data_IF_139396585270
#
_entry.id   IF_139396585270
#
_cell.length_a   1.000
_cell.length_b   1.000
_cell.length_c   1.000
_cell.angle_alpha   90.00
_cell.angle_beta   90.00
_cell.angle_gamma   90.00
#
_symmetry.space_group_name_H-M   'P 1'
#
loop_
_entity.id
_entity.type
_entity.pdbx_description
1 polymer ?
#
# COMPACT_ATOMS: atom_id res chain seq x y z
N UNK A 1 -16.36 -30.24 -31.81
CA UNK A 1 -16.74 -29.83 -33.21
C UNK A 1 -18.08 -28.51 -33.40
N UNK A 2 -18.38 -28.40 -31.87
CA UNK A 2 -19.42 -27.86 -32.29
C UNK A 2 -18.79 -26.13 -31.85
N UNK A 3 -17.61 -25.92 -30.85
CA UNK A 3 -16.90 -25.17 -31.10
C UNK A 3 -16.82 -24.25 -32.56
N UNK A 4 -16.29 -24.22 -33.33
CA UNK A 4 -15.59 -24.83 -34.67
C UNK A 4 -16.68 -24.45 -35.50
N UNK A 5 -18.04 -24.50 -35.22
CA UNK A 5 -18.96 -24.51 -36.19
C UNK A 5 -19.33 -23.18 -35.54
N UNK A 6 -20.34 -22.90 -34.12
CA UNK A 6 -19.49 -22.01 -33.48
C UNK A 6 -18.80 -20.71 -34.61
N UNK A 7 -17.80 -20.55 -34.14
CA UNK A 7 -17.02 -19.84 -35.08
C UNK A 7 -17.10 -19.44 -36.35
N UNK A 8 -17.52 -20.41 -36.67
CA UNK A 8 -17.32 -19.78 -38.78
C UNK A 8 -18.64 -19.38 -38.88
N UNK A 9 -19.77 -19.28 -37.67
CA UNK A 9 -21.02 -18.30 -37.60
C UNK A 9 -20.75 -17.16 -37.54
N UNK A 10 -19.86 -16.97 -36.30
CA UNK A 10 -19.70 -15.55 -35.61
C UNK A 10 -18.74 -15.11 -36.81
N UNK A 11 -17.79 -15.70 -37.65
CA UNK A 11 -16.91 -14.97 -37.98
C UNK A 11 -16.92 -13.48 -39.32
N UNK A 12 -18.11 -13.73 -39.86
CA UNK A 12 -18.05 -12.23 -40.56
C UNK A 12 -18.44 -11.36 -39.84
N UNK A 13 -19.16 -11.43 -38.54
CA UNK A 13 -19.42 -10.55 -37.40
C UNK A 13 -18.56 -10.03 -36.91
N UNK A 14 -17.50 -11.25 -36.62
CA UNK A 14 -16.09 -10.49 -35.78
C UNK A 14 -15.54 -9.69 -36.50
N UNK A 15 -14.83 -9.77 -38.13
CA UNK A 15 -14.73 -9.20 -39.25
C UNK A 15 -15.44 -7.80 -39.16
N UNK A 16 -16.60 -8.01 -39.42
CA UNK A 16 -17.42 -6.45 -39.41
C UNK A 16 -17.07 -5.52 -38.47
N UNK A 17 -16.97 -6.23 -37.08
CA UNK A 17 -17.22 -4.89 -36.02
C UNK A 17 -15.20 -4.79 -35.97
N UNK A 18 -14.36 -5.82 -36.55
CA UNK A 18 -13.30 -5.23 -36.46
C UNK A 18 -12.75 -4.13 -37.32
N UNK A 19 -13.31 -3.98 -38.91
CA UNK A 19 -12.98 -3.30 -39.91
C UNK A 19 -13.91 -1.75 -39.42
N UNK A 20 -15.10 -2.29 -38.75
CA UNK A 20 -15.95 -0.71 -38.24
C UNK A 20 -14.78 -0.36 -36.75
N UNK A 21 -13.90 -0.77 -36.42
CA UNK A 21 -13.34 -0.65 -35.15
C UNK A 21 -12.19 0.18 -35.53
N UNK A 22 -11.57 -0.54 -36.69
CA UNK A 22 -10.56 0.02 -37.12
C UNK A 22 -10.82 1.73 -38.44
N UNK A 23 -11.78 1.45 -38.94
CA UNK A 23 -12.47 2.68 -39.26
C UNK A 23 -12.86 3.75 -38.76
N UNK A 24 -13.50 3.33 -37.42
CA UNK A 24 -13.68 4.36 -36.34
C UNK A 24 -12.41 5.10 -35.87
N UNK A 25 -11.38 4.36 -35.56
CA UNK A 25 -10.38 4.74 -35.00
C UNK A 25 -9.35 5.56 -35.91
N UNK A 26 -9.11 5.09 -36.99
CA UNK A 26 -8.78 6.24 -38.45
C UNK A 26 -9.42 7.74 -38.08
N UNK A 27 -10.72 7.36 -38.02
CA UNK A 27 -11.62 8.71 -38.20
C UNK A 27 -11.29 9.95 -36.74
N UNK A 28 -10.89 8.88 -36.13
CA UNK A 28 -10.89 10.03 -34.57
C UNK A 28 -9.92 9.91 -33.82
N UNK A 29 -8.98 9.07 -34.52
CA UNK A 29 -6.95 9.22 -33.76
C UNK A 29 -6.56 11.06 -34.02
N UNK A 30 -7.17 11.78 -34.89
CA UNK A 30 -6.52 13.08 -34.82
C UNK A 30 -6.97 13.90 -33.97
N UNK A 31 -8.14 13.37 -33.24
CA UNK A 31 -9.19 14.04 -31.78
C UNK A 31 -8.49 13.17 -30.79
N UNK A 32 -7.81 12.66 -30.48
CA UNK A 32 -7.33 12.07 -29.67
C UNK A 32 -6.01 12.25 -28.59
N UNK A 33 -6.06 13.00 -27.92
CA UNK A 33 -5.14 13.43 -26.63
C UNK A 33 -4.36 12.03 -26.39
N UNK A 34 -2.97 12.08 -27.01
CA UNK A 34 -1.87 11.23 -26.87
C UNK A 34 -2.03 10.77 -25.14
N UNK A 35 -2.01 9.82 -24.34
CA UNK A 35 -2.00 9.24 -23.32
C UNK A 35 -0.54 9.22 -22.51
N UNK A 36 -0.32 10.07 -21.49
CA UNK A 36 1.19 8.89 -21.22
C UNK A 36 1.06 8.24 -20.76
N UNK A 37 2.53 7.35 -20.84
CA UNK A 37 2.66 5.79 -20.68
C UNK A 37 3.26 4.96 -21.49
N UNK A 38 3.88 3.64 -21.51
CA UNK A 38 4.25 2.29 -22.27
C UNK A 38 2.98 2.14 -23.20
N UNK A 39 3.59 2.48 -24.85
CA UNK A 39 2.49 2.18 -25.33
C UNK A 39 1.26 3.04 -25.66
N UNK A 40 1.83 4.62 -25.55
CA UNK A 40 0.55 5.55 -25.83
C UNK A 40 -0.02 5.38 -27.03
N UNK A 41 1.05 5.36 -27.84
CA UNK A 41 0.30 5.21 -29.50
C UNK A 41 -0.67 3.66 -29.78
N UNK A 42 -0.47 3.23 -28.97
CA UNK A 42 -1.58 1.23 -28.71
C UNK A 42 -3.17 2.18 -28.23
N UNK A 43 -2.58 2.69 -26.95
CA UNK A 43 -3.90 3.33 -26.32
C UNK A 43 -4.33 4.13 -26.83
N UNK A 44 -3.69 5.21 -27.62
CA UNK A 44 -4.89 6.11 -28.62
C UNK A 44 -5.64 5.24 -29.55
N UNK A 45 -4.89 4.38 -30.41
CA UNK A 45 -5.84 3.58 -31.42
C UNK A 45 -7.02 3.00 -30.21
N UNK A 46 -6.92 2.41 -29.46
CA UNK A 46 -7.99 1.33 -29.19
C UNK A 46 -8.94 2.45 -28.72
N UNK A 47 -8.37 3.40 -27.47
CA UNK A 47 -9.51 4.97 -26.98
C UNK A 47 -10.22 5.16 -28.11
N UNK A 48 -9.74 5.40 -29.55
CA UNK A 48 -10.35 6.06 -30.57
C UNK A 48 -11.23 4.78 -31.55
N UNK A 49 -11.14 3.65 -31.38
CA UNK A 49 -12.07 2.10 -31.50
C UNK A 49 -13.19 2.20 -30.58
N UNK A 50 -13.07 3.08 -29.17
CA UNK A 50 -14.05 2.45 -28.01
C UNK A 50 -15.57 2.37 -28.55
N UNK A 51 -16.04 3.43 -29.02
CA UNK A 51 -17.72 2.97 -29.43
C UNK A 51 -17.75 2.27 -30.80
N UNK A 52 -16.73 1.92 -31.65
CA UNK A 52 -17.06 0.80 -32.20
C UNK A 52 -17.06 -0.47 -31.53
N UNK A 53 -16.13 -0.97 -30.38
CA UNK A 53 -16.07 -2.02 -29.64
C UNK A 53 -17.44 -1.98 -28.53
N UNK A 54 -17.93 -1.19 -28.58
CA UNK A 54 -19.53 -0.36 -27.53
C UNK A 54 -18.79 -0.84 -26.39
N UNK A 55 -18.01 -0.11 -26.12
CA UNK A 55 -17.19 0.51 -25.14
C UNK A 55 -17.06 2.24 -24.65
N UNK A 56 -16.95 3.21 -23.82
CA UNK A 56 -16.59 3.86 -23.53
C UNK A 56 -14.53 4.24 -23.45
N UNK A 57 -14.73 5.37 -24.18
CA UNK A 57 -12.89 5.83 -23.64
C UNK A 57 -12.21 5.33 -22.30
N UNK A 58 -13.20 5.76 -21.37
CA UNK A 58 -13.02 5.71 -20.01
C UNK A 58 -12.31 4.26 -19.53
N UNK A 59 -13.41 3.66 -19.72
CA UNK A 59 -13.89 1.86 -19.90
C UNK A 59 -12.17 1.00 -20.68
N UNK A 60 -12.25 1.55 -21.74
CA UNK A 60 -10.90 1.22 -22.24
C UNK A 60 -9.74 1.40 -21.84
N UNK A 61 -9.41 2.77 -21.30
CA UNK A 61 -8.35 3.23 -20.78
C UNK A 61 -7.61 2.56 -19.32
N UNK A 62 -9.10 1.93 -18.69
CA UNK A 62 -8.78 1.57 -17.82
C UNK A 62 -8.29 0.08 -17.94
N UNK A 63 -9.26 -0.64 -18.61
CA UNK A 63 -8.71 -1.92 -19.42
C UNK A 63 -6.98 -1.77 -19.69
N UNK A 64 -6.61 -0.86 -20.22
CA UNK A 64 -5.45 -0.85 -20.68
C UNK A 64 -4.02 -0.31 -19.43
N UNK A 65 -4.64 0.06 -18.83
CA UNK A 65 -3.86 0.54 -17.73
C UNK A 65 -4.10 0.45 -16.46
N UNK A 66 -5.44 -0.82 -15.89
CA UNK A 66 -5.57 -1.07 -14.84
C UNK A 66 -4.68 -0.75 -13.54
N UNK A 67 -5.64 0.51 -12.87
CA UNK A 67 -4.70 0.73 -11.60
C UNK A 67 -4.16 -0.48 -10.96
N UNK A 68 -2.68 0.12 -10.19
CA UNK A 68 -2.16 -1.00 -9.64
C UNK A 68 -2.77 -1.45 -8.78
N UNK A 69 -3.12 -3.30 -8.35
CA UNK A 69 -3.58 -3.90 -7.74
C UNK A 69 -2.75 -3.44 -6.21
N UNK A 70 -3.50 -3.40 -5.17
CA UNK A 70 -3.33 -2.76 -3.55
C UNK A 70 -2.75 -3.74 -3.45
N UNK A 71 -1.56 -3.17 -2.61
CA UNK A 71 -0.15 -4.64 -2.79
C UNK A 71 -0.76 -5.55 -1.51
N UNK A 72 -0.26 -6.69 -1.05
CA UNK A 72 -1.31 -7.28 0.25
C UNK A 72 -0.80 -6.90 1.39
N UNK A 73 0.17 -6.82 1.32
CA UNK A 73 0.62 -5.80 2.74
C UNK A 73 -0.37 -5.02 3.43
N UNK A 74 -0.20 -3.78 2.37
CA UNK A 74 -1.18 -2.99 2.51
C UNK A 74 -2.53 -2.96 2.61
N UNK A 75 -3.27 -4.06 1.99
CA UNK A 75 -4.55 -4.46 2.12
C UNK A 75 -4.78 -5.38 3.58
N UNK A 76 -3.23 -6.16 3.99
CA UNK A 76 -3.96 -6.54 5.58
C UNK A 76 -3.92 -5.84 6.53
N UNK A 77 -2.72 -4.97 6.17
CA UNK A 77 -2.59 -3.41 7.18
C UNK A 77 -4.45 -2.89 7.52
N UNK A 78 -4.17 -2.69 6.11
CA UNK A 78 -6.21 -1.98 6.36
C UNK A 78 -7.04 -2.41 7.09
N UNK A 79 -7.30 -3.82 6.72
CA UNK A 79 -8.36 -4.85 6.81
C UNK A 79 -8.06 -4.77 8.49
N UNK A 80 -6.84 -4.77 9.29
CA UNK A 80 -6.02 -4.82 10.52
C UNK A 80 -6.85 -3.25 11.47
N UNK A 81 -6.56 -1.74 10.63
CA UNK A 81 -7.09 -1.13 10.92
C UNK A 81 -8.72 -0.95 11.30
N UNK A 82 -9.41 -1.23 10.17
CA UNK A 82 -10.66 -1.47 10.00
C UNK A 82 -11.34 -2.62 10.99
N UNK A 83 -10.62 -3.54 11.84
CA UNK A 83 -11.23 -4.25 12.92
C UNK A 83 -10.28 -3.41 14.18
N UNK A 84 -9.12 -2.67 14.43
CA UNK A 84 -8.44 -2.16 15.42
C UNK A 84 -7.80 -0.72 15.01
N UNK A 85 -8.27 0.26 15.61
CA UNK A 85 -7.81 1.48 14.96
C UNK A 85 -5.97 1.83 15.98
N UNK A 86 -6.01 1.29 16.56
CA UNK A 86 -3.89 0.83 17.13
C UNK A 86 -3.98 -0.65 17.47
N UNK A 87 -2.89 -0.99 16.68
CA UNK A 87 -2.66 -2.06 17.06
C UNK A 87 -0.70 -2.11 17.44
N UNK A 88 -0.47 -2.58 18.50
CA UNK A 88 0.77 -2.89 18.59
C UNK A 88 1.49 -4.46 19.00
N UNK A 89 2.56 -5.03 18.51
CA UNK A 89 2.80 -6.23 19.08
C UNK A 89 4.21 -6.48 18.66
N UNK A 90 4.69 -7.44 18.19
CA UNK A 90 5.71 -8.56 17.78
C UNK A 90 5.67 -8.85 16.28
N UNK A 91 6.66 -8.62 15.42
CA UNK A 91 6.44 -9.14 14.08
C UNK A 91 6.21 -10.05 13.69
N UNK A 92 6.56 -11.31 14.83
CA UNK A 92 6.14 -12.73 14.47
C UNK A 92 4.46 -12.72 14.50
N UNK A 93 3.75 -12.40 15.66
CA UNK A 93 2.28 -11.64 15.70
C UNK A 93 1.68 -11.19 14.67
N UNK A 94 2.67 -10.09 14.34
CA UNK A 94 1.90 -9.61 12.71
C UNK A 94 1.61 -10.43 11.59
N UNK A 95 2.99 -11.40 11.12
CA UNK A 95 3.19 -12.64 10.56
C UNK A 95 1.70 -13.66 10.92
N UNK A 96 1.56 -14.07 11.57
CA UNK A 96 0.29 -14.86 12.48
C UNK A 96 -0.79 -14.30 12.13
N UNK A 97 -1.03 -13.15 12.25
CA UNK A 97 -2.53 -12.28 12.26
C UNK A 97 -2.37 -12.18 10.19
N UNK A 98 -1.35 -11.83 9.33
CA UNK A 98 -1.61 -11.69 7.72
C UNK A 98 -1.27 -12.97 7.00
N UNK A 99 -1.81 -14.06 7.83
CA UNK A 99 -1.35 -15.39 6.90
C UNK A 99 -3.28 -15.89 6.53
N UNK A 100 -3.59 -16.31 5.76
CA UNK A 100 -2.34 -16.56 4.10
C UNK A 100 -1.97 -15.09 3.27
N UNK A 101 -2.54 -14.43 3.67
CA UNK A 101 -2.43 -13.00 2.97
C UNK A 101 -0.99 -12.45 2.10
N UNK A 102 -0.18 -12.75 2.90
CA UNK A 102 1.22 -12.44 2.41
C UNK A 102 2.20 -13.61 2.52
N UNK A 103 2.82 -13.57 1.08
CA UNK A 103 4.22 -14.93 1.70
C UNK A 103 5.18 -14.79 1.84
N UNK A 104 5.78 -13.88 3.15
CA UNK A 104 6.58 -13.48 4.19
C UNK A 104 6.29 -14.39 5.00
N UNK A 105 7.54 -15.75 5.37
CA UNK A 105 7.57 -16.89 6.27
C UNK A 105 7.67 -15.80 7.72
N UNK A 106 8.91 -14.73 7.62
CA UNK A 106 9.59 -14.52 8.37
C UNK A 106 9.37 -13.35 9.16
N UNK A 107 9.41 -13.01 10.34
CA UNK A 107 9.49 -11.85 11.23
C UNK A 107 9.90 -10.61 10.52
N UNK A 108 11.43 -11.18 10.26
CA UNK A 108 12.45 -9.96 9.70
C UNK A 108 11.35 -9.43 7.59
N UNK A 109 11.02 -10.75 7.52
CA UNK A 109 10.18 -10.34 6.18
C UNK A 109 9.20 -9.42 6.03
N UNK A 110 8.42 -9.34 7.28
CA UNK A 110 6.90 -8.91 7.43
C UNK A 110 7.63 -7.28 7.84
N UNK A 111 8.56 -7.51 8.34
CA UNK A 111 8.98 -5.85 9.43
C UNK A 111 9.85 -4.81 7.87
N UNK A 112 10.40 -6.25 7.18
CA UNK A 112 10.56 -5.29 5.73
C UNK A 112 9.66 -5.11 4.34
N UNK A 113 8.71 -5.83 4.81
CA UNK A 113 7.66 -5.17 3.73
C UNK A 113 6.58 -4.23 4.17
N UNK A 114 6.49 -4.55 5.21
CA UNK A 114 5.64 -2.88 6.12
C UNK A 114 6.82 -1.41 5.61
N UNK A 115 7.94 -1.83 6.01
CA UNK A 115 8.96 -0.31 5.09
C UNK A 115 8.74 -0.01 4.04
N UNK A 116 8.99 -0.77 3.20
CA UNK A 116 8.63 -0.56 1.74
C UNK A 116 7.29 0.08 1.49
N UNK A 117 6.10 -0.57 1.81
CA UNK A 117 4.93 0.46 1.92
C UNK A 117 4.53 0.90 2.49
N UNK A 118 5.61 1.96 3.27
CA UNK A 118 4.94 2.94 4.40
C UNK A 118 4.71 3.91 4.27
N UNK A 119 5.61 4.55 2.83
CA UNK A 119 4.75 5.80 2.11
C UNK A 119 3.00 5.38 1.07
N UNK A 120 2.90 4.45 1.10
CA UNK A 120 1.47 3.84 0.79
C UNK A 120 0.57 3.66 1.74
N UNK A 121 1.19 3.15 2.76
CA UNK A 121 0.30 2.77 4.10
C UNK A 121 -0.16 4.56 4.71
N UNK A 122 0.95 5.36 4.69
CA UNK A 122 0.45 6.86 5.29
C UNK A 122 -0.45 7.36 4.16
N UNK A 123 -0.28 7.23 2.87
CA UNK A 123 -1.43 7.85 2.03
C UNK A 123 -2.93 7.48 2.28
N UNK A 124 -3.05 6.07 3.04
CA UNK A 124 -3.88 6.01 3.54
C UNK A 124 -4.23 6.13 4.83
N UNK A 125 -3.67 7.26 5.35
CA UNK A 125 -3.68 7.44 6.37
C UNK A 125 -3.10 6.56 8.08
N UNK A 126 -2.21 5.71 7.51
CA UNK A 126 -1.88 4.65 8.34
C UNK A 126 0.25 4.89 8.77
N UNK A 127 -0.05 5.38 10.24
CA UNK A 127 1.32 5.74 10.84
C UNK A 127 1.76 3.87 11.05
N UNK A 128 3.44 3.66 10.64
CA UNK A 128 4.03 2.53 11.33
C UNK A 128 5.68 3.33 12.18
N UNK A 129 5.32 2.68 13.24
CA UNK A 129 6.22 2.99 14.25
C UNK A 129 7.06 1.71 14.81
N UNK A 130 8.32 0.98 14.28
CA UNK A 130 9.16 0.45 14.79
C UNK A 130 10.08 0.93 15.91
N UNK A 131 10.04 0.30 17.75
CA UNK A 131 10.36 0.30 18.53
C UNK A 131 11.56 -0.74 19.26
N UNK A 132 12.02 -0.22 19.86
CA UNK A 132 12.95 -1.20 20.60
C UNK A 132 12.54 -1.19 22.38
N UNK A 133 12.30 -2.15 22.84
CA UNK A 133 11.84 -1.97 24.55
C UNK A 133 13.01 -1.95 25.58
N UNK A 134 13.26 -1.75 26.55
CA UNK A 134 14.18 -1.72 27.53
C UNK A 134 14.95 -2.96 27.34
N UNK A 135 14.00 -4.16 27.40
CA UNK A 135 14.94 -5.32 27.29
C UNK A 135 14.94 -6.00 26.13
N UNK A 136 15.22 -4.86 24.88
CA UNK A 136 15.73 -5.09 23.58
C UNK A 136 14.72 -6.17 23.13
N UNK A 137 13.55 -5.86 23.05
CA UNK A 137 12.07 -6.71 22.03
C UNK A 137 11.99 -5.83 21.56
N UNK A 138 12.03 -5.70 20.07
CA UNK A 138 11.28 -5.41 18.73
C UNK A 138 9.86 -5.59 18.50
N UNK A 139 9.15 -3.72 18.57
CA UNK A 139 7.96 -4.06 18.43
C UNK A 139 7.31 -3.01 17.15
N UNK A 140 6.50 -3.74 17.14
CA UNK A 140 5.97 -2.73 15.48
C UNK A 140 5.04 -1.69 16.46
N UNK A 141 4.53 -0.79 15.77
CA UNK A 141 3.42 -0.01 16.45
C UNK A 141 2.14 0.33 15.11
N UNK A 142 1.57 0.11 14.72
CA UNK A 142 0.50 0.33 13.59
C UNK A 142 -0.42 1.18 14.41
N UNK A 143 -0.72 2.29 13.55
CA UNK A 143 -2.14 3.49 14.13
C UNK A 143 -2.39 3.94 12.49
N UNK A 144 -4.13 4.59 12.68
CA UNK A 144 -4.74 4.93 11.90
C UNK A 144 -4.11 6.40 12.41
N UNK A 145 -3.63 7.28 11.12
CA UNK A 145 -3.24 8.28 11.32
C UNK A 145 -4.93 9.47 11.26
N UNK A 146 -5.88 9.73 12.28
CA UNK A 146 -6.67 11.13 12.31
C UNK A 146 -6.15 12.13 11.72
N UNK A 147 -5.69 12.54 10.42
CA UNK A 147 -5.23 13.55 9.92
C UNK A 147 -5.59 14.99 10.48
N UNK A 148 -4.94 15.88 11.50
CA UNK A 148 -4.91 17.27 12.13
C UNK A 148 -5.97 17.17 12.96
N UNK A 149 -5.98 16.09 14.27
CA UNK A 149 -6.31 16.60 15.60
C UNK A 149 -5.51 16.44 16.87
N UNK A 150 -4.70 17.58 16.51
CA UNK A 150 -3.46 18.25 17.75
C UNK A 150 -3.26 16.78 18.21
N UNK A 151 -1.74 16.87 17.84
CA UNK A 151 -1.10 16.27 19.05
C UNK A 151 -0.76 16.57 20.24
N UNK A 152 -1.40 16.03 21.05
CA UNK A 152 -1.66 16.47 22.94
C UNK A 152 0.23 15.46 23.03
N UNK A 153 1.12 16.83 22.83
CA UNK A 153 1.86 16.21 23.16
C UNK A 153 2.24 15.27 24.62
N UNK A 154 3.00 14.03 24.55
CA UNK A 154 3.48 13.67 26.25
C UNK A 154 4.45 14.31 27.14
N UNK A 155 3.95 14.56 28.04
CA UNK A 155 4.65 15.53 28.65
C UNK A 155 5.77 14.85 29.05
N UNK A 156 7.05 16.04 28.80
CA UNK A 156 8.60 15.59 29.00
C UNK A 156 8.80 15.70 30.15
N UNK A 157 9.21 13.87 30.22
CA UNK A 157 9.52 13.20 31.76
C UNK A 157 10.50 14.39 32.25
N UNK A 158 10.35 15.33 33.71
CA UNK A 158 10.96 15.83 34.62
C UNK A 158 11.74 14.49 35.25
N UNK A 159 12.60 14.14 34.64
CA UNK A 159 13.64 13.39 35.98
C UNK A 159 14.41 13.89 36.59
N UNK A 160 13.93 13.53 37.99
CA UNK A 160 14.49 14.64 39.07
C UNK A 160 15.87 14.21 39.43
N UNK A 161 17.25 15.37 38.95
CA UNK A 161 18.58 15.52 39.25
C UNK A 161 18.26 15.33 40.54
N UNK A 162 19.27 13.66 40.58
CA UNK A 162 19.97 13.71 42.19
C UNK A 162 21.51 14.06 41.66
N UNK A 163 21.89 14.67 42.00
CA UNK A 163 22.87 15.39 42.81
C UNK A 163 23.34 15.78 44.03
N UNK A 164 23.67 14.51 45.08
CA UNK A 164 24.60 14.81 45.80
C UNK A 164 25.89 13.77 45.99
N UNK A 165 27.20 14.10 45.36
CA UNK A 165 28.20 13.53 45.27
C UNK A 165 29.10 12.72 46.32
N UNK A 166 29.70 11.43 47.00
CA UNK A 166 30.07 11.00 47.57
C UNK A 166 30.88 11.71 48.36
N UNK A 167 31.20 11.59 49.90
CA UNK A 167 32.54 11.60 50.47
C UNK A 167 32.66 10.32 51.42
N UNK A 168 33.95 10.11 51.34
CA UNK A 168 34.40 9.44 52.67
C UNK A 168 35.47 10.50 53.58
N UNK A 169 35.47 10.29 54.65
CA UNK A 169 36.87 9.64 55.47
C UNK A 169 36.33 9.70 56.49
N UNK A 170 36.67 9.26 57.89
CA UNK A 170 37.27 8.71 58.87
C UNK A 170 37.56 9.80 60.10
N UNK A 171 36.57 10.31 61.11
CA UNK A 171 38.03 10.83 62.36
C UNK A 171 37.06 10.56 63.79
N UNK A 172 37.54 9.64 64.26
CA UNK A 172 38.24 9.49 65.61
C UNK A 172 37.64 9.70 67.09
N UNK A 173 36.70 9.04 67.48
CA UNK A 173 36.45 9.07 69.44
C UNK A 173 37.72 9.07 69.95
N UNK A 174 37.72 9.51 70.23
CA UNK A 174 39.01 9.60 71.86
C UNK A 174 38.43 10.73 72.34
N UNK A 175 37.96 10.75 74.09
CA UNK A 175 38.55 11.85 75.53
C UNK A 175 37.70 12.91 75.34
N UNK A 176 37.30 13.43 76.84
CA UNK A 176 37.60 12.74 78.18
C UNK A 176 36.34 12.31 78.98
#
# INVERSE_FOLDING_TARGET
MALLTAFQEAWPAILATLCDAVGTALARLPQIDPAPGKFADAVAWAVAASPALGCTEDEMREALNPPPSPHPMVEAVRGLMEQRRCWKGSATELRDLFQPFISCHTAAGVSKQLRSCSLTLAEHGIELKFRRLHEGARVVEIREDPGDAWTEEDPPHASPDSDVPPQPTETEEVKS
#
